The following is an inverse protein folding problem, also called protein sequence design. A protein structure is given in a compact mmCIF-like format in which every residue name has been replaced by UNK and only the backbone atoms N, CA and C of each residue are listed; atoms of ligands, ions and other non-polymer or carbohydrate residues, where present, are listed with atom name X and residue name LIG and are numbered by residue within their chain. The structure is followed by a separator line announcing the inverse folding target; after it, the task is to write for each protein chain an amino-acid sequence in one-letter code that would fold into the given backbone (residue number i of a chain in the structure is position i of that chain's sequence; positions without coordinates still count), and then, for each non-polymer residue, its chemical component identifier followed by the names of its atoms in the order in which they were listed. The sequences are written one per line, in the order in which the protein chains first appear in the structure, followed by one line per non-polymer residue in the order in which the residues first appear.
data_IF_646517473790
#
_entry.id   IF_646517473790
#
_cell.length_a   1.000
_cell.length_b   1.000
_cell.length_c   1.000
_cell.angle_alpha   90.00
_cell.angle_beta   90.00
_cell.angle_gamma   90.00
#
_symmetry.space_group_name_H-M   'P 1'
#
loop_
_entity.id
_entity.type
_entity.pdbx_description
1 polymer ?
#
# COMPACT_ATOMS: atom_id res chain seq x y z
N UNK A 1 19.26 12.99 13.86
CA UNK A 1 20.06 13.60 15.15
C UNK A 1 21.12 14.54 14.31
N UNK A 2 21.16 16.02 14.72
CA UNK A 2 21.77 16.83 14.32
C UNK A 2 23.15 16.82 14.22
N UNK A 3 24.28 16.95 13.86
CA UNK A 3 25.46 16.73 14.01
C UNK A 3 25.80 17.21 15.36
N UNK A 4 26.44 17.87 16.33
CA UNK A 4 27.02 18.20 16.99
C UNK A 4 27.78 19.51 16.78
N UNK A 5 27.68 20.58 16.96
CA UNK A 5 28.74 21.81 17.49
C UNK A 5 30.04 21.57 17.10
N UNK A 6 30.77 20.94 17.73
CA UNK A 6 32.11 20.09 18.17
C UNK A 6 32.19 19.52 16.89
N UNK A 7 31.56 18.84 16.05
CA UNK A 7 32.16 18.11 14.60
C UNK A 7 32.27 19.33 13.74
N UNK A 8 31.12 20.55 13.29
CA UNK A 8 31.50 21.70 12.16
C UNK A 8 32.83 22.13 12.76
N UNK A 9 33.11 22.02 14.21
CA UNK A 9 34.34 23.06 14.59
C UNK A 9 35.50 22.28 14.14
N UNK A 10 35.99 20.84 13.94
CA UNK A 10 37.07 19.91 13.83
C UNK A 10 36.98 19.97 12.64
N UNK A 11 36.20 19.88 11.53
CA UNK A 11 36.46 20.32 10.00
C UNK A 11 36.81 21.78 9.78
N UNK A 12 36.74 22.83 10.21
CA UNK A 12 36.69 23.51 10.22
C UNK A 12 38.20 24.18 10.92
N UNK A 13 39.01 23.25 11.41
CA UNK A 13 40.20 23.71 11.93
C UNK A 13 41.26 22.80 11.14
N UNK A 14 40.91 22.45 10.50
CA UNK A 14 42.23 21.19 9.42
C UNK A 14 41.90 22.37 7.97
N UNK A 15 41.33 23.35 7.56
CA UNK A 15 41.24 23.80 6.74
C UNK A 15 41.68 25.07 7.03
N UNK A 16 42.18 25.43 8.22
CA UNK A 16 43.23 26.86 8.75
C UNK A 16 44.56 26.34 8.42
N UNK A 17 45.01 24.77 8.46
CA UNK A 17 46.26 24.59 8.63
C UNK A 17 47.10 24.55 7.13
N UNK A 18 46.22 24.13 6.06
CA UNK A 18 46.96 23.73 5.06
C UNK A 18 47.50 24.87 4.13
N UNK A 19 47.44 26.31 4.14
CA UNK A 19 47.91 27.19 3.99
C UNK A 19 49.79 27.73 3.87
N UNK A 20 50.49 26.81 4.55
CA UNK A 20 51.85 27.57 4.70
C UNK A 20 52.83 26.27 4.62
N UNK A 21 53.17 26.42 3.64
CA UNK A 21 54.28 25.80 2.87
C UNK A 21 54.13 24.87 1.30
N UNK A 22 54.82 25.88 0.53
CA UNK A 22 55.22 25.28 -0.99
C UNK A 22 56.63 24.34 -0.43
N UNK A 23 56.22 23.10 -0.69
CA UNK A 23 57.02 22.13 -1.18
C UNK A 23 56.99 21.31 -2.43
N UNK A 24 57.80 21.46 -3.16
CA UNK A 24 57.64 20.93 -4.92
C UNK A 24 57.53 19.28 -4.81
N UNK A 25 56.24 18.91 -4.39
CA UNK A 25 55.76 17.20 -4.25
C UNK A 25 55.14 17.10 -5.79
N UNK A 26 55.09 16.52 -6.79
CA UNK A 26 54.39 15.39 -7.50
C UNK A 26 52.61 15.21 -6.74
N UNK A 27 51.70 15.58 -6.82
CA UNK A 27 50.42 15.91 -5.93
C UNK A 27 49.33 15.17 -7.37
N UNK A 28 49.30 14.10 -8.09
CA UNK A 28 48.57 14.07 -9.05
C UNK A 28 47.19 14.15 -8.67
N UNK A 29 46.25 14.50 -9.98
CA UNK A 29 44.91 14.76 -9.59
C UNK A 29 43.98 12.92 -9.72
N UNK A 30 43.28 12.57 -9.44
CA UNK A 30 42.11 11.88 -9.76
C UNK A 30 41.98 11.41 -10.65
N UNK A 31 42.34 9.87 -11.69
CA UNK A 31 41.86 9.69 -12.64
C UNK A 31 40.56 9.42 -12.93
N UNK A 32 39.87 9.99 -13.94
CA UNK A 32 38.41 9.97 -14.19
C UNK A 32 37.58 8.40 -13.95
N UNK A 33 38.70 7.75 -14.23
CA UNK A 33 37.69 6.22 -13.76
C UNK A 33 37.97 6.49 -12.43
N UNK A 34 38.19 6.77 -11.59
CA UNK A 34 38.62 6.66 -10.16
C UNK A 34 36.89 7.73 -9.31
N UNK A 35 36.68 9.14 -10.23
CA UNK A 35 35.79 9.88 -9.74
C UNK A 35 34.69 10.03 -10.28
N UNK A 36 34.20 9.58 -12.18
CA UNK A 36 33.24 9.76 -12.60
C UNK A 36 32.22 8.88 -12.34
N UNK A 37 33.01 7.54 -12.00
CA UNK A 37 31.49 6.64 -11.53
C UNK A 37 31.07 6.60 -10.20
N UNK A 38 31.45 7.59 -9.05
CA UNK A 38 30.82 7.78 -8.22
C UNK A 38 29.66 9.01 -8.46
N UNK A 39 30.30 9.82 -9.60
CA UNK A 39 28.97 10.66 -9.88
C UNK A 39 27.48 9.84 -10.11
N UNK A 40 27.73 9.37 -10.98
CA UNK A 40 27.02 8.28 -11.85
C UNK A 40 26.12 7.63 -10.88
N UNK A 41 26.81 6.98 -9.80
CA UNK A 41 25.84 6.19 -8.89
C UNK A 41 25.26 6.89 -8.18
N UNK A 42 26.01 8.17 -7.63
CA UNK A 42 24.97 9.44 -6.77
C UNK A 42 23.71 9.35 -7.81
N UNK A 43 23.75 9.97 -8.86
CA UNK A 43 22.64 10.39 -9.88
C UNK A 43 21.91 8.81 -9.99
N UNK A 44 21.76 7.73 -9.72
CA UNK A 44 21.13 6.45 -9.86
C UNK A 44 20.59 6.57 -8.40
N UNK A 45 21.22 6.21 -7.40
CA UNK A 45 20.88 6.32 -5.73
C UNK A 45 19.59 7.32 -5.95
N UNK A 46 19.70 8.64 -6.07
CA UNK A 46 18.60 9.72 -6.38
C UNK A 46 17.53 8.77 -6.72
N UNK A 47 16.93 8.40 -7.43
CA UNK A 47 15.97 7.84 -8.11
C UNK A 47 15.23 7.02 -7.22
N UNK A 48 16.19 6.19 -6.04
CA UNK A 48 15.65 5.26 -4.91
C UNK A 48 14.43 5.68 -4.53
N UNK A 49 14.40 7.14 -3.77
CA UNK A 49 13.14 7.19 -3.07
C UNK A 49 12.25 7.53 -3.49
N UNK A 50 12.17 8.17 -5.04
CA UNK A 50 10.92 8.11 -6.26
C UNK A 50 10.40 6.74 -6.58
N UNK A 51 11.01 5.57 -6.54
CA UNK A 51 11.07 4.47 -7.25
C UNK A 51 10.27 3.79 -6.02
N UNK A 52 10.76 3.89 -4.83
CA UNK A 52 9.67 3.38 -3.33
C UNK A 52 8.69 3.94 -3.20
N UNK A 53 8.70 5.64 -3.25
CA UNK A 53 7.51 6.35 -3.19
C UNK A 53 6.26 6.09 -4.51
N UNK A 54 6.70 5.60 -5.76
CA UNK A 54 5.68 4.91 -6.90
C UNK A 54 5.07 3.86 -6.24
N UNK A 55 5.84 2.81 -6.18
CA UNK A 55 5.44 1.60 -5.41
C UNK A 55 4.04 2.08 -4.41
N UNK A 56 5.04 2.18 -3.46
CA UNK A 56 3.66 2.84 -2.13
C UNK A 56 2.59 3.31 -2.86
N UNK A 57 2.36 4.42 -3.71
CA UNK A 57 1.15 5.03 -4.33
C UNK A 57 0.55 4.12 -5.25
N UNK A 58 1.29 3.68 -5.80
CA UNK A 58 0.52 2.48 -7.01
C UNK A 58 -0.53 1.66 -6.18
N UNK A 59 0.00 0.89 -4.53
CA UNK A 59 -0.44 -0.12 -4.06
C UNK A 59 -1.60 0.91 -3.04
N UNK A 60 -1.29 1.63 -2.96
CA UNK A 60 -2.27 2.37 -2.15
C UNK A 60 -4.09 2.99 -3.11
N UNK A 61 -3.49 3.43 -4.49
CA UNK A 61 -4.51 3.73 -5.20
C UNK A 61 -5.07 2.74 -5.77
N UNK A 62 -4.46 1.66 -6.19
CA UNK A 62 -4.96 0.25 -6.28
C UNK A 62 -5.53 0.00 -5.09
N UNK A 63 -5.45 -0.32 -3.72
CA UNK A 63 -6.66 -0.63 -2.69
C UNK A 63 -7.75 0.69 -2.49
N UNK A 64 -7.33 1.64 -2.59
CA UNK A 64 -8.40 2.90 -2.59
C UNK A 64 -9.68 2.76 -3.77
N UNK A 65 -8.96 1.96 -5.06
CA UNK A 65 -10.07 1.96 -6.05
C UNK A 65 -10.88 0.66 -5.65
N UNK A 66 -10.31 -0.20 -5.11
CA UNK A 66 -10.82 -1.51 -4.42
C UNK A 66 -12.14 -1.40 -3.34
N UNK A 67 -11.48 -0.41 -2.68
CA UNK A 67 -12.71 -0.10 -1.39
C UNK A 67 -13.82 0.80 -1.79
N UNK A 68 -13.24 1.49 -2.94
CA UNK A 68 -14.47 2.63 -3.62
C UNK A 68 -15.59 1.42 -3.99
N UNK A 69 -15.28 0.84 -5.61
CA UNK A 69 -16.22 -0.25 -5.70
C UNK A 69 -16.46 -1.26 -4.94
N UNK A 70 -16.09 -1.51 -3.93
CA UNK A 70 -16.67 -2.92 -2.73
C UNK A 70 -17.81 -2.25 -2.28
N UNK A 71 -18.26 -0.87 -2.33
CA UNK A 71 -18.74 -0.40 -1.37
C UNK A 71 -19.69 0.21 -2.31
N UNK A 72 -19.43 0.35 -3.60
CA UNK A 72 -20.56 0.58 -4.53
C UNK A 72 -21.45 -0.69 -4.77
N UNK A 73 -20.63 -1.59 -4.80
CA UNK A 73 -21.37 -3.55 -4.99
C UNK A 73 -22.20 -3.55 -3.64
N UNK A 74 -21.73 -3.40 -2.39
CA UNK A 74 -22.62 -2.99 -1.32
C UNK A 74 -23.87 -2.60 -0.87
N UNK A 75 -24.10 -1.03 -1.75
CA UNK A 75 -24.78 -0.15 -1.70
C UNK A 75 -25.37 -1.02 -2.54
N UNK A 76 -25.34 -1.02 -3.63
CA UNK A 76 -26.61 -1.98 -4.56
C UNK A 76 -27.06 -3.01 -4.21
N UNK A 77 -26.38 -4.39 -3.39
CA UNK A 77 -26.87 -4.88 -2.22
C UNK A 77 -28.11 -4.69 -1.32
N UNK A 78 -27.59 -3.71 -0.28
CA UNK A 78 -28.41 -3.15 0.33
C UNK A 78 -29.92 -2.55 -0.15
N UNK A 79 -29.71 -1.61 -1.30
CA UNK A 79 -30.87 -1.49 -2.18
C UNK A 79 -31.67 -2.37 -2.91
N UNK A 80 -31.28 -3.62 -2.42
CA UNK A 80 -31.54 -4.73 -3.26
C UNK A 80 -32.86 -5.19 -2.69
N UNK A 81 -33.97 -5.69 -2.66
CA UNK A 81 -35.22 -6.28 -1.96
C UNK A 81 -34.66 -7.45 -1.68
N UNK A 82 -35.39 -7.64 -0.62
CA UNK A 82 -35.28 -9.22 -0.22
C UNK A 82 -35.02 -10.39 -0.87
N UNK A 83 -36.06 -10.29 -1.84
CA UNK A 83 -36.03 -11.50 -2.64
C UNK A 83 -34.90 -12.21 -3.84
N UNK A 84 -34.18 -10.81 -4.14
CA UNK A 84 -33.51 -10.70 -5.21
C UNK A 84 -31.94 -10.26 -4.35
N UNK A 85 -31.18 -11.03 -3.81
CA UNK A 85 -30.19 -10.65 -3.41
C UNK A 85 -29.06 -11.44 -4.70
N UNK A 86 -28.16 -10.19 -4.95
CA UNK A 86 -27.18 -10.31 -5.69
C UNK A 86 -26.23 -10.78 -5.21
N UNK A 87 -25.81 -12.41 -5.55
CA UNK A 87 -25.01 -12.99 -4.69
C UNK A 87 -23.19 -12.55 -5.70
N UNK A 88 -23.78 -11.90 -7.07
CA UNK A 88 -22.94 -11.74 -7.19
C UNK A 88 -22.08 -10.25 -7.03
N UNK A 89 -23.03 -9.61 -6.37
CA UNK A 89 -22.77 -8.14 -5.67
C UNK A 89 -21.42 -8.77 -4.58
N UNK A 90 -21.98 -9.08 -3.67
CA UNK A 90 -21.71 -10.29 -2.90
C UNK A 90 -20.15 -10.38 -2.38
N UNK A 91 -20.26 -11.57 -3.49
CA UNK A 91 -19.09 -12.07 -3.83
C UNK A 91 -18.23 -11.48 -4.61
N UNK A 92 -18.07 -10.31 -5.76
CA UNK A 92 -17.45 -9.25 -5.67
C UNK A 92 -16.73 -8.41 -4.60
N UNK A 93 -17.37 -7.32 -3.87
CA UNK A 93 -17.32 -7.29 -3.09
C UNK A 93 -16.43 -7.45 -2.07
N UNK A 94 -16.67 -8.25 -2.00
CA UNK A 94 -16.09 -9.68 -0.46
C UNK A 94 -14.56 -9.48 -0.95
N UNK A 95 -14.29 -9.76 -2.95
CA UNK A 95 -13.03 -10.16 -3.49
C UNK A 95 -12.51 -8.56 -3.40
N UNK A 96 -13.09 -7.97 -3.60
CA UNK A 96 -12.88 -6.43 -3.84
C UNK A 96 -11.96 -6.24 -2.40
N UNK A 97 -12.18 -6.45 -1.51
CA UNK A 97 -12.26 -6.00 0.12
C UNK A 97 -10.96 -6.69 0.38
N UNK A 98 -10.72 -8.04 0.06
CA UNK A 98 -10.23 -8.97 0.43
C UNK A 98 -8.64 -8.52 -0.40
N UNK A 99 -8.72 -7.66 -1.54
CA UNK A 99 -7.57 -7.52 -2.65
C UNK A 99 -6.93 -6.30 -1.58
N UNK A 100 -8.00 -5.46 -1.63
CA UNK A 100 -7.49 -3.94 -1.02
C UNK A 100 -6.73 -4.14 0.32
N UNK A 101 -7.45 -4.92 1.34
CA UNK A 101 -6.94 -5.24 2.35
C UNK A 101 -5.26 -5.98 2.20
N UNK A 102 -5.05 -6.62 1.00
CA UNK A 102 -3.63 -7.16 0.67
C UNK A 102 -3.12 -6.39 0.20
N UNK A 103 -3.55 -5.39 -0.69
CA UNK A 103 -2.30 -4.25 -0.73
C UNK A 103 -2.22 -3.42 0.31
N UNK A 104 -3.04 -2.87 1.29
CA UNK A 104 -3.17 -2.23 2.44
C UNK A 104 -1.61 -3.15 3.34
N UNK A 105 -1.77 -3.98 3.48
CA UNK A 105 -0.63 -4.96 3.72
C UNK A 105 0.82 -4.83 3.36
N UNK A 106 0.27 -5.25 2.38
CA UNK A 106 2.13 -5.04 0.99
C UNK A 106 2.28 -3.29 1.38
N UNK A 107 1.56 -2.24 1.45
CA UNK A 107 1.96 -1.13 1.58
C UNK A 107 2.90 -0.89 3.18
N UNK A 108 2.35 -1.67 4.17
CA UNK A 108 2.78 -1.45 5.94
C UNK A 108 3.91 -1.94 5.65
N UNK A 109 4.06 -3.43 5.13
CA UNK A 109 5.79 -3.79 5.59
C UNK A 109 6.38 -3.29 4.55
N UNK A 110 6.12 -3.09 3.00
CA UNK A 110 7.26 -1.92 2.48
C UNK A 110 7.38 -0.89 2.82
N UNK A 111 6.78 -0.32 3.54
CA UNK A 111 7.36 1.31 4.03
C UNK A 111 8.62 0.98 4.83
N UNK A 112 8.56 0.07 5.42
CA UNK A 112 9.75 0.07 6.65
C UNK A 112 11.35 -0.27 5.50
N UNK A 113 10.73 -1.02 4.59
CA UNK A 113 12.12 -1.21 3.33
C UNK A 113 12.00 -0.16 2.61
N UNK A 114 11.24 0.74 2.44
CA UNK A 114 11.13 2.05 1.41
C UNK A 114 12.04 3.42 2.18
N UNK A 115 11.58 3.23 3.59
CA UNK A 115 12.32 4.48 4.43
C UNK A 115 13.71 4.05 4.42
N UNK A 116 14.11 2.63 4.86
CA UNK A 116 15.59 2.45 4.98
C UNK A 116 16.23 2.50 3.99
N UNK A 117 15.55 2.40 2.73
CA UNK A 117 16.23 2.25 1.38
C UNK A 117 16.42 3.90 1.19
N UNK A 118 15.53 4.98 1.06
CA UNK A 118 16.10 5.94 1.54
C UNK A 118 17.26 6.35 2.15
N UNK A 119 17.20 6.06 3.47
CA UNK A 119 18.16 6.60 4.28
C UNK A 119 19.29 6.07 3.57
N UNK A 120 19.36 5.09 3.19
CA UNK A 120 20.78 4.54 3.13
C UNK A 120 21.32 5.12 1.56
N UNK A 121 20.67 5.24 0.65
CA UNK A 121 20.59 5.82 -0.68
C UNK A 121 21.33 7.51 -0.26
N UNK A 122 20.68 8.34 0.47
CA UNK A 122 20.75 9.35 0.38
C UNK A 122 21.93 10.11 1.31
N UNK A 123 21.81 8.79 2.26
CA UNK A 123 23.63 8.84 3.15
C UNK A 123 24.65 8.89 2.09
N UNK A 124 24.18 7.70 1.38
CA UNK A 124 25.63 7.46 0.19
C UNK A 124 25.46 8.29 -0.72
N UNK A 125 24.82 9.15 -1.61
CA UNK A 125 24.87 10.29 -2.25
C UNK A 125 25.52 11.28 -1.64
N UNK A 126 25.07 11.97 -0.23
CA UNK A 126 25.69 12.71 0.73
C UNK A 126 27.04 13.02 0.73
N UNK A 127 27.69 11.25 1.41
CA UNK A 127 29.13 11.15 0.95
C UNK A 127 29.49 11.37 -0.17
N UNK A 128 29.17 10.95 -1.35
CA UNK A 128 30.14 10.75 -2.40
C UNK A 128 30.08 12.35 -3.05
N UNK A 129 29.16 13.41 -2.82
CA UNK A 129 29.11 14.42 -3.48
C UNK A 129 29.31 15.43 -2.27
N UNK A 130 30.05 15.61 -1.32
CA UNK A 130 30.77 15.85 -0.09
C UNK A 130 32.18 15.73 -0.38
N UNK A 131 32.69 14.65 -0.77
CA UNK A 131 33.82 14.33 -1.15
C UNK A 131 34.25 14.68 -2.41
N UNK A 132 33.55 14.75 -3.55
CA UNK A 132 33.61 15.11 -4.62
C UNK A 132 33.46 16.77 -4.85
N UNK A 133 33.18 17.30 -3.60
CA UNK A 133 32.91 18.94 -3.73
C UNK A 133 34.22 19.63 -3.13
N UNK A 134 34.86 18.29 -2.36
CA UNK A 134 35.94 19.23 -1.68
C UNK A 134 37.15 18.75 -2.75
N UNK A 135 37.27 17.54 -3.24
CA UNK A 135 38.22 17.94 -4.67
C UNK A 135 38.22 18.76 -5.53
N UNK A 136 36.39 18.95 -6.28
CA UNK A 136 36.56 20.06 -7.14
C UNK A 136 36.70 21.40 -6.61
N UNK A 137 36.42 21.57 -5.23
CA UNK A 137 36.86 22.90 -4.60
C UNK A 137 38.38 23.35 -4.42
N UNK A 138 39.22 22.26 -4.30
CA UNK A 138 40.63 22.56 -4.49
C UNK A 138 41.07 22.42 -5.72
N UNK A 139 41.01 23.29 -6.32
CA UNK A 139 40.83 23.69 -7.59
C UNK A 139 41.99 25.34 -7.63
N UNK A 140 43.16 25.40 -7.86
CA UNK A 140 43.42 26.74 -8.63
C UNK A 140 44.41 27.01 -9.66
N UNK A 141 44.40 27.66 -10.54
CA UNK A 141 45.04 27.94 -11.98
C UNK A 141 45.18 26.42 -12.28
N UNK A 142 46.05 25.91 -12.65
CA UNK A 142 46.37 24.90 -13.01
C UNK A 142 46.53 23.75 -12.41
N UNK A 143 46.05 23.70 -10.99
CA UNK A 143 46.26 22.65 -9.91
C UNK A 143 44.65 22.17 -9.50
N UNK A 144 44.39 21.45 -9.79
CA UNK A 144 42.94 20.30 -9.38
C UNK A 144 43.43 19.04 -9.35
N UNK A 145 42.32 18.40 -8.51
CA UNK A 145 42.52 17.18 -7.81
C UNK A 145 41.83 16.06 -8.62
N UNK A 146 40.26 16.80 -9.26
CA UNK A 146 39.56 15.63 -10.45
C UNK A 146 40.14 15.97 -11.59
N UNK A 147 40.16 14.70 -12.60
CA UNK A 147 41.11 14.85 -13.93
C UNK A 147 40.17 14.21 -14.76
N UNK A 148 39.97 14.86 -16.17
CA UNK A 148 39.30 14.24 -17.21
C UNK A 148 39.41 13.25 -17.74
N UNK A 149 40.53 12.72 -17.91
CA UNK A 149 40.68 11.34 -18.26
C UNK A 149 41.71 10.36 -17.88
N UNK A 150 42.07 9.22 -18.37
CA UNK A 150 42.86 8.39 -17.64
C UNK A 150 44.88 8.73 -17.03
N UNK A 151 44.71 9.65 -17.71
CA UNK A 151 45.88 10.87 -17.68
C UNK A 151 45.68 11.97 -17.50
N UNK A 152 45.66 12.15 -15.73
CA UNK A 152 44.94 13.72 -15.71
C UNK A 152 45.48 14.55 -15.99
N UNK A 153 45.07 15.44 -17.86
CA UNK A 153 46.23 16.24 -18.48
C UNK A 153 45.04 17.53 -18.14
N UNK A 154 44.05 17.54 -17.85
CA UNK A 154 43.26 18.64 -17.42
C UNK A 154 42.01 18.37 -16.40
N UNK A 155 41.37 19.40 -15.90
CA UNK A 155 40.41 19.38 -14.91
C UNK A 155 39.34 18.81 -15.48
N UNK A 156 39.08 17.79 -15.18
CA UNK A 156 37.37 17.20 -14.95
C UNK A 156 36.49 17.50 -14.03
N UNK A 157 36.46 18.78 -13.11
CA UNK A 157 35.46 19.47 -12.49
C UNK A 157 34.27 19.54 -12.65
N UNK A 158 34.08 19.84 -13.97
CA UNK A 158 33.28 20.74 -14.60
C UNK A 158 31.91 19.54 -15.12
N UNK A 159 32.23 18.43 -15.21
CA UNK A 159 31.51 17.64 -15.40
C UNK A 159 30.91 16.69 -14.65
N UNK A 160 31.22 16.98 -13.35
CA UNK A 160 31.08 16.32 -11.95
C UNK A 160 29.20 16.53 -11.78
N UNK A 161 28.91 17.85 -12.32
CA UNK A 161 27.30 18.00 -12.06
C UNK A 161 26.34 16.79 -13.20
N UNK A 162 27.17 17.52 -14.28
CA UNK A 162 26.49 16.35 -15.74
C UNK A 162 26.70 14.74 -15.36
N UNK A 163 27.22 14.11 -14.28
CA UNK A 163 27.55 12.64 -14.62
C UNK A 163 26.47 12.75 -13.14
N UNK A 164 25.91 13.10 -12.00
CA UNK A 164 25.24 13.04 -11.82
C UNK A 164 25.26 13.58 -10.05
N UNK A 165 26.77 14.14 -9.77
CA UNK A 165 27.09 15.03 -8.59
C UNK A 165 26.44 16.30 -8.67
N UNK A 166 25.87 17.02 -7.79
CA UNK A 166 25.03 17.81 -7.47
C UNK A 166 23.53 18.20 -8.36
N UNK A 167 23.18 16.92 -8.54
CA UNK A 167 21.78 16.65 -8.83
C UNK A 167 20.60 17.01 -8.13
N UNK A 168 19.08 17.38 -8.76
CA UNK A 168 18.22 17.63 -8.22
C UNK A 168 17.46 16.45 -7.04
N UNK A 169 16.52 17.05 -6.15
CA UNK A 169 16.26 16.52 -5.11
C UNK A 169 15.01 15.25 -6.10
N UNK A 170 15.29 14.02 -5.09
CA UNK A 170 14.21 12.99 -5.80
C UNK A 170 12.97 13.72 -5.71
N UNK A 171 11.74 13.12 -6.68
CA UNK A 171 10.51 13.71 -7.08
C UNK A 171 9.81 12.63 -6.34
N UNK A 172 8.34 12.93 -6.05
CA UNK A 172 7.54 12.09 -5.43
C UNK A 172 6.77 12.34 -5.97
N UNK A 173 6.50 12.39 -7.20
CA UNK A 173 5.49 12.39 -8.16
C UNK A 173 4.42 10.99 -8.51
N UNK A 174 5.30 9.94 -7.93
CA UNK A 174 4.38 8.55 -7.97
C UNK A 174 5.20 8.32 -9.23
N UNK A 175 6.34 8.70 -9.76
CA UNK A 175 6.77 7.71 -10.81
C UNK A 175 7.40 6.72 -10.49
N UNK A 176 7.56 5.85 -11.79
CA UNK A 176 8.44 4.78 -11.21
C UNK A 176 10.23 4.74 -11.89
N UNK A 177 11.19 5.63 -12.14
CA UNK A 177 11.58 5.22 -12.95
C UNK A 177 13.20 4.11 -12.98
N UNK A 178 12.96 3.93 -13.85
CA UNK A 178 14.45 2.96 -13.98
C UNK A 178 15.79 2.64 -13.93
N UNK A 179 16.76 2.15 -12.67
CA UNK A 179 18.02 2.67 -12.64
C UNK A 179 18.66 1.92 -13.88
N UNK A 180 19.74 2.25 -13.92
CA UNK A 180 20.69 2.14 -14.86
C UNK A 180 21.34 0.88 -14.55
N UNK A 181 20.96 -0.26 -14.92
CA UNK A 181 21.73 -1.52 -14.41
C UNK A 181 23.68 -1.39 -14.85
N UNK A 182 23.84 -0.32 -16.07
CA UNK A 182 25.63 -0.34 -16.05
C UNK A 182 25.57 0.55 -15.21
N UNK A 183 25.03 0.90 -14.30
CA UNK A 183 26.00 2.10 -13.05
C UNK A 183 25.57 0.50 -11.57
N UNK A 184 24.21 0.37 -10.89
CA UNK A 184 23.51 -0.20 -9.96
C UNK A 184 23.04 -1.60 -11.06
N UNK A 185 23.92 -2.43 -10.60
CA UNK A 185 23.55 -4.27 -11.24
C UNK A 185 22.87 -4.64 -10.17
N UNK A 186 22.53 -6.01 -10.35
CA UNK A 186 22.04 -7.11 -9.52
C UNK A 186 23.17 -7.48 -9.02
N UNK A 187 24.35 -7.56 -8.99
CA UNK A 187 25.64 -8.04 -8.69
C UNK A 187 26.51 -6.71 -7.55
N UNK A 188 26.18 -5.22 -7.97
CA UNK A 188 26.74 -4.23 -7.71
C UNK A 188 26.93 -3.50 -7.95
N UNK A 189 28.30 -2.56 -8.05
CA UNK A 189 28.03 -1.26 -8.59
C UNK A 189 29.28 -1.83 -9.79
N UNK A 190 28.52 -1.75 -10.92
CA UNK A 190 28.89 -2.03 -12.11
C UNK A 190 30.26 -1.57 -12.48
N UNK A 191 30.68 -0.57 -12.24
CA UNK A 191 31.52 0.56 -12.47
C UNK A 191 32.70 0.94 -11.85
N UNK A 192 32.22 0.01 -10.27
CA UNK A 192 33.47 0.31 -9.50
C UNK A 192 34.27 -1.31 -9.51
N UNK A 193 35.40 -0.92 -10.07
CA UNK A 193 36.24 -2.02 -10.44
C UNK A 193 37.54 -1.62 -9.20
N UNK A 194 38.50 -2.52 -9.19
CA UNK A 194 39.76 -2.36 -8.23
C UNK A 194 40.33 -1.35 -9.06
N UNK A 195 40.66 -0.87 -8.57
CA UNK A 195 42.39 0.51 -9.28
C UNK A 195 43.28 0.48 -8.13
N UNK A 196 44.74 -0.40 -8.49
CA UNK A 196 45.14 -0.35 -7.73
C UNK A 196 46.66 0.51 -8.00
N UNK A 197 46.59 1.08 -8.96
CA UNK A 197 47.52 2.46 -8.90
C UNK A 197 46.82 3.59 -9.20
N UNK A 198 47.19 4.37 -8.80
CA UNK A 198 46.99 6.03 -7.75
C UNK A 198 46.47 6.46 -9.13
N UNK A 199 46.07 7.52 -8.97
CA UNK A 199 45.79 8.98 -9.31
C UNK A 199 46.94 9.35 -10.73
N UNK A 200 47.08 8.53 -11.42
CA UNK A 200 47.00 9.38 -12.90
C UNK A 200 48.43 9.02 -12.85
N UNK A 201 48.96 10.37 -13.56
CA UNK A 201 50.13 10.09 -14.07
C UNK A 201 51.00 11.22 -13.58
N UNK A 202 52.47 10.49 -13.23
CA UNK A 202 53.46 10.91 -12.42
C UNK A 202 54.59 11.82 -12.33
N UNK A 203 53.73 12.87 -13.37
CA UNK A 203 54.44 14.15 -13.90
C UNK A 203 53.82 15.71 -13.60
N UNK A 204 53.02 15.41 -13.04
CA UNK A 204 51.51 16.65 -12.76
C UNK A 204 51.70 17.07 -11.34
N UNK A 205 52.00 17.86 -10.35
CA UNK A 205 51.67 18.50 -9.49
C UNK A 205 50.49 19.49 -9.31
N UNK A 206 49.17 18.56 -9.49
CA UNK A 206 47.20 19.04 -9.42
C UNK A 206 46.86 19.09 -8.77
N UNK A 207 47.21 17.85 -7.76
CA UNK A 207 45.81 18.31 -6.41
C UNK A 207 46.86 18.32 -4.79
N UNK A 208 47.08 19.42 -4.19
CA UNK A 208 46.97 19.82 -3.14
C UNK A 208 46.65 19.71 -1.91
N UNK A 209 45.57 18.56 -1.74
CA UNK A 209 44.78 17.81 -0.81
C UNK A 209 45.85 16.18 -0.47
N UNK A 210 46.59 16.26 -1.41
CA UNK A 210 47.43 15.40 -0.37
C UNK A 210 48.97 15.53 -0.55
N UNK A 211 49.76 14.84 0.08
CA UNK A 211 51.42 15.45 -0.08
C UNK A 211 52.08 14.26 -0.18
N UNK A 212 53.57 14.39 -0.61
CA UNK A 212 54.39 13.19 -0.45
C UNK A 212 54.95 13.41 0.65
N UNK A 213 55.19 11.52 1.19
CA UNK A 213 55.74 10.98 2.16
C UNK A 213 56.56 11.72 2.59
N UNK A 214 57.52 12.68 1.93
CA UNK A 214 58.86 12.73 2.48
C UNK A 214 58.55 14.34 3.07
N UNK A 215 57.14 14.99 3.01
CA UNK A 215 56.80 16.12 3.72
C UNK A 215 56.19 15.85 5.16
N UNK A 216 56.06 16.49 6.06
CA UNK A 216 56.20 16.40 7.45
C UNK A 216 54.41 16.64 7.42
N UNK A 217 53.87 16.91 6.52
CA UNK A 217 51.88 17.10 6.43
C UNK A 217 51.02 16.81 5.67
N UNK A 218 50.22 16.29 5.88
CA UNK A 218 49.04 15.91 4.93
C UNK A 218 48.36 14.57 5.09
N UNK A 219 47.32 14.37 4.31
CA UNK A 219 46.83 13.11 4.94
C UNK A 219 47.19 11.79 4.18
N UNK A 220 48.28 12.27 3.29
CA UNK A 220 49.01 10.89 3.09
C UNK A 220 50.64 10.41 2.69
N UNK A 221 50.91 11.70 4.17
CA UNK A 221 52.36 11.62 4.73
C UNK A 221 52.80 10.55 5.52
N UNK A 222 52.36 10.04 5.67
CA UNK A 222 52.75 8.36 6.72
C UNK A 222 52.77 7.50 6.13
N UNK A 223 53.27 6.25 5.93
CA UNK A 223 53.38 4.97 5.83
C UNK A 223 52.61 4.39 5.99
N UNK A 224 52.13 4.68 7.69
CA UNK A 224 51.69 3.87 8.39
C UNK A 224 49.83 4.36 8.62
N UNK A 225 49.80 5.68 8.08
CA UNK A 225 48.54 6.56 8.06
C UNK A 225 47.65 5.52 7.10
N UNK A 226 46.63 5.95 6.90
CA UNK A 226 45.73 5.50 5.44
C UNK A 226 44.55 6.77 5.88
N UNK A 227 44.24 7.53 4.88
CA UNK A 227 43.30 8.37 5.06
C UNK A 227 41.85 7.49 4.21
N UNK A 228 40.64 7.52 4.96
CA UNK A 228 39.21 7.10 3.68
C UNK A 228 38.35 8.15 3.39
N UNK A 229 38.06 7.97 2.15
CA UNK A 229 37.16 8.55 1.60
C UNK A 229 36.09 7.95 1.07
N UNK A 230 34.79 8.31 0.68
CA UNK A 230 33.54 7.69 0.34
C UNK A 230 33.06 6.41 1.27
N UNK A 231 33.49 6.47 2.36
CA UNK A 231 33.20 5.33 3.57
C UNK A 231 33.94 3.71 3.35
N UNK A 232 34.96 4.64 2.91
CA UNK A 232 36.29 3.72 3.11
C UNK A 232 36.56 2.71 1.77
N UNK A 233 35.69 3.31 0.54
CA UNK A 233 35.90 2.59 -1.00
C UNK A 233 37.28 3.42 -1.38
N UNK A 234 37.24 4.49 -1.14
CA UNK A 234 39.13 5.15 -1.64
C UNK A 234 39.76 5.10 -0.03
N UNK A 235 40.96 4.61 -0.43
CA UNK A 235 41.90 4.98 0.91
C UNK A 235 42.73 5.36 -0.19
N UNK A 236 43.77 6.82 0.63
CA UNK A 236 44.65 7.56 0.36
C UNK A 236 46.03 7.24 1.13
N UNK A 237 47.09 6.54 0.65
CA UNK A 237 48.08 5.78 1.56
C UNK A 237 49.04 7.17 1.85
N UNK A 238 50.66 6.83 2.43
CA UNK A 238 51.40 7.53 2.58
C UNK A 238 52.42 8.08 1.12
N UNK A 239 52.39 6.85 0.40
CA UNK A 239 53.19 6.77 -0.91
C UNK A 239 52.12 7.48 -1.69
N UNK A 240 51.25 8.60 -0.94
CA UNK A 240 50.10 9.33 -2.61
C UNK A 240 49.08 8.23 -3.18
N UNK A 241 49.22 7.14 -2.90
CA UNK A 241 48.47 6.12 -3.82
C UNK A 241 47.28 6.61 -3.33
N UNK A 242 46.00 6.53 -4.14
CA UNK A 242 44.61 6.50 -4.19
C UNK A 242 44.24 5.22 -4.74
N UNK A 243 43.76 4.31 -3.84
CA UNK A 243 43.29 2.96 -4.14
C UNK A 243 41.90 2.48 -3.64
N UNK A 244 41.04 1.71 -4.63
CA UNK A 244 39.87 1.45 -4.57
C UNK A 244 39.50 -0.04 -5.02
N UNK A 245 38.85 -0.66 -4.05
CA UNK A 245 38.70 -1.82 -3.61
C UNK A 245 37.20 -2.06 -4.95
N UNK A 246 37.10 -3.15 -5.95
CA UNK A 246 35.57 -3.36 -6.49
C UNK A 246 34.68 -3.60 -6.00
N UNK A 247 33.51 -3.25 -5.93
CA UNK A 247 32.37 -3.38 -5.63
C UNK A 247 31.53 -3.78 -6.73
N UNK A 248 31.99 -4.85 -8.07
CA UNK A 248 31.21 -5.28 -8.87
C UNK A 248 30.37 -6.50 -8.89
N UNK A 249 30.88 -7.05 -7.32
CA UNK A 249 30.55 -8.51 -6.86
C UNK A 249 30.80 -8.14 -5.31
N UNK A 250 28.95 -7.94 -4.89
CA UNK A 250 28.32 -7.97 -3.67
C UNK A 250 28.11 -8.87 -2.99
N UNK A 251 28.75 -10.06 -2.34
CA UNK A 251 28.48 -11.31 -2.04
C UNK A 251 27.78 -11.32 -0.42
N UNK A 252 27.09 -10.22 -0.25
CA UNK A 252 26.17 -9.87 0.58
C UNK A 252 24.86 -10.10 0.78
N UNK A 253 24.72 -11.38 1.78
CA UNK A 253 23.05 -12.29 1.48
C UNK A 253 21.99 -10.80 2.23
N UNK A 254 22.59 -10.57 2.86
CA UNK A 254 21.02 -9.45 3.26
C UNK A 254 22.21 -8.62 4.78
N UNK A 255 21.21 -7.19 4.77
CA UNK A 255 21.53 -6.51 5.31
C UNK A 255 22.21 -6.60 6.56
N UNK A 256 22.16 -7.45 7.58
CA UNK A 256 22.89 -7.89 9.04
C UNK A 256 24.32 -8.51 8.43
N UNK A 257 24.31 -8.75 7.48
CA UNK A 257 26.16 -9.06 7.28
C UNK A 257 27.07 -7.92 6.00
N UNK A 258 25.58 -6.87 5.59
CA UNK A 258 26.57 -5.43 4.99
C UNK A 258 27.55 -5.38 5.95
N UNK A 259 28.88 -5.10 5.80
CA UNK A 259 30.10 -4.11 6.51
C UNK A 259 29.62 -2.74 6.12
N UNK A 260 29.96 -2.64 5.46
CA UNK A 260 29.86 -0.99 4.60
C UNK A 260 28.82 -0.57 4.36
N UNK A 261 28.60 1.20 4.04
CA UNK A 261 27.43 1.23 3.90
C UNK A 261 26.99 1.43 2.20
N UNK A 262 28.16 1.15 1.45
CA UNK A 262 27.51 0.56 0.25
C UNK A 262 26.99 -0.96 -0.17
N UNK A 263 27.26 -1.48 0.88
CA UNK A 263 26.87 -2.67 0.75
C UNK A 263 25.54 -2.82 1.18
N UNK A 264 24.92 -1.89 2.65
CA UNK A 264 24.11 -1.43 2.76
C UNK A 264 22.79 -1.34 1.70
N UNK A 265 23.37 -0.48 0.89
CA UNK A 265 22.60 0.48 -0.13
C UNK A 265 21.97 -0.51 -1.31
N UNK A 266 23.47 -1.76 -1.53
CA UNK A 266 23.03 -2.30 -2.63
C UNK A 266 21.78 -3.02 -2.18
N UNK A 267 22.12 -3.73 -0.85
CA UNK A 267 20.75 -4.66 -0.64
C UNK A 267 19.41 -3.91 -0.26
N UNK A 268 19.65 -2.98 0.16
CA UNK A 268 18.01 -2.44 0.57
C UNK A 268 17.46 -1.83 -0.73
N UNK A 269 18.19 -1.57 -1.80
CA UNK A 269 17.39 -0.97 -3.63
C UNK A 269 17.20 -1.81 -4.01
N UNK A 270 18.21 -3.20 -3.78
CA UNK A 270 17.53 -4.89 -4.18
C UNK A 270 15.73 -4.71 -3.70
N UNK A 271 16.10 -4.48 -2.40
CA UNK A 271 14.44 -4.84 -1.54
C UNK A 271 13.37 -3.88 -2.07
N UNK A 272 13.84 -2.84 -2.76
CA UNK A 272 12.68 -1.99 -3.02
C UNK A 272 12.48 -2.53 -4.38
N UNK A 273 13.28 -2.72 -5.22
CA UNK A 273 13.11 -3.31 -6.56
C UNK A 273 12.50 -4.42 -6.60
N UNK A 274 12.92 -5.08 -6.01
CA UNK A 274 12.10 -6.07 -5.61
C UNK A 274 10.59 -6.79 -5.25
N UNK A 275 9.69 -5.36 -4.67
CA UNK A 275 8.09 -4.94 -4.56
C UNK A 275 7.72 -5.44 -5.52
N UNK A 276 6.98 -6.42 -5.58
CA UNK A 276 5.99 -6.45 -6.53
C UNK A 276 4.91 -5.43 -6.51
N UNK A 277 4.61 -5.25 -7.68
CA UNK A 277 3.50 -4.16 -8.07
C UNK A 277 2.32 -4.46 -9.15
N UNK A 278 2.98 -4.91 -9.95
CA UNK A 278 2.11 -5.76 -11.33
C UNK A 278 0.58 -5.94 -10.90
N UNK A 279 0.25 -6.28 -9.81
CA UNK A 279 -1.06 -6.77 -9.22
C UNK A 279 -1.47 -5.47 -8.94
N UNK A 280 -0.98 -4.07 -8.97
CA UNK A 280 -1.57 -3.21 -8.36
C UNK A 280 -2.30 -2.34 -9.46
N UNK A 281 -3.31 -2.33 -9.31
CA UNK A 281 -4.25 -1.10 -10.83
C UNK A 281 -5.16 -0.66 -10.14
N UNK A 282 -5.51 0.14 -11.03
CA UNK A 282 -6.81 1.01 -10.57
C UNK A 282 -7.87 0.84 -12.10
N UNK A 283 -7.30 0.40 -12.40
CA UNK A 283 -8.58 -0.44 -13.90
C UNK A 283 -9.76 -1.27 -13.28
N UNK A 284 -11.55 -0.75 -13.15
CA UNK A 284 -12.17 -1.22 -12.71
C UNK A 284 -12.41 -2.67 -13.55
N UNK A 285 -12.02 -2.97 -14.83
CA UNK A 285 -12.61 -4.40 -15.28
C UNK A 285 -11.54 -5.10 -14.88
N UNK A 286 -9.98 -4.60 -14.77
CA UNK A 286 -9.16 -5.61 -13.99
C UNK A 286 -9.35 -6.17 -12.23
N UNK A 287 -9.76 -4.95 -11.60
CA UNK A 287 -9.79 -4.83 -10.51
C UNK A 287 -11.17 -5.83 -10.49
N UNK A 288 -12.50 -6.07 -11.23
CA UNK A 288 -13.55 -7.38 -11.23
C UNK A 288 -13.01 -8.33 -11.33
N UNK A 289 -11.78 -8.59 -12.47
CA UNK A 289 -11.75 -10.39 -12.66
C UNK A 289 -10.75 -10.50 -11.96
N UNK A 290 -9.94 -9.98 -10.70
CA UNK A 290 -9.44 -10.05 -10.11
C UNK A 290 -10.15 -10.74 -9.23
N UNK A 291 -11.04 -9.95 -8.46
CA UNK A 291 -11.81 -9.96 -7.21
C UNK A 291 -13.10 -11.24 -7.60
N UNK A 292 -13.23 -11.40 -9.23
CA UNK A 292 -13.94 -13.19 -9.20
C UNK A 292 -13.69 -13.66 -9.21
N UNK A 293 -12.46 -14.11 -8.64
CA UNK A 293 -11.14 -15.15 -8.91
C UNK A 293 -10.66 -15.42 -7.47
N UNK A 294 -11.09 -14.14 -6.32
CA UNK A 294 -10.92 -14.31 -4.84
C UNK A 294 -11.03 -15.73 -4.25
N UNK A 295 -10.43 -15.99 -3.17
CA UNK A 295 -10.92 -16.62 -2.33
C UNK A 295 -12.34 -16.38 -1.13
N UNK A 296 -12.44 -15.07 -1.35
CA UNK A 296 -13.18 -14.26 -0.47
C UNK A 296 -14.42 -14.33 -1.46
N UNK A 297 -14.46 -14.15 -2.59
CA UNK A 297 -15.45 -13.72 -3.72
C UNK A 297 -16.23 -15.98 -3.54
N UNK A 298 -15.34 -16.68 -3.48
CA UNK A 298 -15.44 -18.14 -3.65
C UNK A 298 -16.59 -18.32 -1.98
N UNK A 299 -16.18 -17.97 -1.19
CA UNK A 299 -16.87 -17.80 0.25
C UNK A 299 -17.45 -17.52 0.81
N UNK A 300 -18.38 -16.19 0.21
CA UNK A 300 -19.40 -15.53 -0.10
C UNK A 300 -20.57 -16.91 -1.17
N UNK A 301 -19.69 -17.22 -1.87
CA UNK A 301 -20.48 -17.89 -2.64
C UNK A 301 -21.15 -19.40 -1.62
N UNK A 302 -20.19 -19.88 -1.19
CA UNK A 302 -20.80 -20.89 -0.16
C UNK A 302 -21.41 -20.55 0.57
N UNK A 303 -21.44 -19.34 1.41
CA UNK A 303 -22.39 -18.56 2.52
C UNK A 303 -23.86 -18.55 1.73
N UNK A 304 -24.32 -18.15 0.46
CA UNK A 304 -25.43 -17.82 -0.75
C UNK A 304 -25.92 -19.60 -0.56
N UNK A 305 -25.31 -20.61 -0.91
CA UNK A 305 -25.70 -21.43 -0.92
C UNK A 305 -25.96 -22.31 -0.01
N UNK A 306 -25.35 -21.92 1.26
CA UNK A 306 -25.58 -22.64 2.86
C UNK A 306 -27.39 -21.65 3.03
N UNK A 307 -27.45 -20.27 2.15
CA UNK A 307 -28.43 -19.86 3.11
C UNK A 307 -29.78 -20.35 2.53
N UNK A 308 -29.66 -20.45 0.81
CA UNK A 308 -30.87 -21.22 0.05
C UNK A 308 -30.58 -22.79 -0.19
N UNK A 309 -30.07 -23.31 0.58
CA UNK A 309 -29.41 -24.92 0.77
C UNK A 309 -29.27 -25.57 2.07
N UNK A 310 -30.09 -24.99 3.34
CA UNK A 310 -29.17 -25.18 4.57
C UNK A 310 -28.68 -26.53 5.02
N UNK A 311 -29.49 -27.38 4.45
CA UNK A 311 -28.99 -29.00 5.02
C UNK A 311 -27.80 -29.43 3.87
N UNK A 312 -26.91 -28.50 3.04
CA UNK A 312 -26.03 -28.58 2.28
C UNK A 312 -24.93 -29.22 2.94
N UNK A 313 -24.04 -30.51 2.54
CA UNK A 313 -23.24 -30.95 3.27
C UNK A 313 -22.06 -30.24 2.83
N UNK A 314 -21.00 -30.41 3.26
CA UNK A 314 -19.37 -29.49 3.46
C UNK A 314 -19.18 -30.40 2.23
N UNK A 315 -19.03 -31.75 1.91
CA UNK A 315 -18.50 -32.06 0.68
C UNK A 315 -19.53 -31.80 -0.62
N UNK A 316 -20.24 -31.66 -0.83
CA UNK A 316 -21.52 -30.81 -1.99
C UNK A 316 -20.98 -29.81 -1.59
N UNK A 317 -20.88 -28.87 -0.71
CA UNK A 317 -20.74 -27.19 -0.79
C UNK A 317 -18.89 -27.12 -1.51
N UNK A 318 -18.46 -28.37 -1.01
CA UNK A 318 -16.91 -27.84 -1.58
C UNK A 318 -17.20 -27.58 -3.16
N UNK A 319 -17.80 -28.61 -3.58
CA UNK A 319 -18.17 -29.28 -4.97
C UNK A 319 -18.90 -28.22 -5.68
N UNK A 320 -20.56 -27.78 -5.19
CA UNK A 320 -20.96 -26.85 -5.92
C UNK A 320 -20.35 -25.30 -5.79
N UNK A 321 -19.91 -25.24 -4.60
CA UNK A 321 -19.79 -23.66 -4.79
C UNK A 321 -18.47 -23.01 -6.22
N UNK A 322 -17.07 -23.46 -6.32
CA UNK A 322 -16.47 -23.51 -7.74
C UNK A 322 -17.26 -23.47 -8.47
N UNK A 323 -18.25 -24.07 -8.73
CA UNK A 323 -19.18 -24.16 -10.02
C UNK A 323 -20.02 -23.31 -10.09
N UNK A 324 -20.28 -22.51 -9.24
CA UNK A 324 -21.34 -21.83 -9.06
C UNK A 324 -20.90 -20.06 -9.26
N UNK A 325 -19.27 -20.37 -9.06
CA UNK A 325 -18.56 -19.01 -9.19
C UNK A 325 -18.02 -18.91 -10.17
N UNK A 326 -18.00 -20.19 -10.99
CA UNK A 326 -17.57 -20.10 -12.29
C UNK A 326 -18.74 -19.97 -13.40
N UNK A 327 -20.16 -19.96 -13.06
CA UNK A 327 -20.83 -19.52 -13.39
C UNK A 327 -21.50 -18.33 -13.65
N UNK A 328 -21.54 -17.91 -12.68
CA UNK A 328 -21.21 -16.26 -12.55
C UNK A 328 -20.70 -15.25 -12.98
N UNK A 329 -19.35 -15.67 -12.86
CA UNK A 329 -18.16 -15.02 -13.30
C UNK A 329 -17.36 -15.56 -15.00
N UNK A 330 -17.12 -16.49 -14.90
CA UNK A 330 -16.87 -17.35 -15.99
C UNK A 330 -15.40 -17.89 -15.07
N UNK A 331 -14.45 -18.27 -15.32
CA UNK A 331 -13.35 -19.77 -14.67
C UNK A 331 -11.81 -18.06 -15.06
N UNK A 332 -12.09 -17.17 -15.43
CA UNK A 332 -11.15 -16.11 -16.19
C UNK A 332 -11.80 -14.51 -15.36
N UNK A 333 -12.87 -14.87 -14.95
CA UNK A 333 -13.93 -13.40 -14.64
C UNK A 333 -14.21 -12.41 -15.32
N UNK A 334 -13.84 -13.30 -16.43
CA UNK A 334 -14.73 -12.18 -17.85
C UNK A 334 -15.82 -11.46 -17.64
N UNK A 335 -16.56 -12.00 -16.83
CA UNK A 335 -17.93 -11.82 -16.62
C UNK A 335 -18.44 -10.44 -16.01
N UNK A 336 -17.65 -10.46 -14.81
CA UNK A 336 -17.87 -9.28 -13.52
C UNK A 336 -17.62 -8.02 -14.06
N UNK A 337 -16.54 -7.42 -15.23
CA UNK A 337 -17.02 -6.42 -15.83
C UNK A 337 -18.66 -5.74 -16.63
N UNK A 338 -19.18 -6.97 -17.10
CA UNK A 338 -20.07 -7.07 -17.64
C UNK A 338 -21.26 -6.51 -16.73
N UNK A 339 -21.25 -7.63 -15.39
CA UNK A 339 -22.26 -7.11 -14.46
C UNK A 339 -22.15 -5.88 -14.00
N UNK A 340 -21.02 -5.42 -13.39
CA UNK A 340 -20.66 -3.80 -12.98
C UNK A 340 -20.99 -2.54 -14.66
N UNK A 341 -20.92 -3.18 -15.87
CA UNK A 341 -21.36 -2.51 -16.93
C UNK A 341 -22.79 -1.62 -17.01
N UNK A 342 -23.85 -2.93 -16.66
CA UNK A 342 -25.09 -2.79 -16.10
C UNK A 342 -25.45 -1.78 -14.74
N UNK A 343 -24.73 -2.68 -13.29
CA UNK A 343 -25.21 -2.16 -12.28
C UNK A 343 -24.59 -0.45 -12.09
N UNK A 344 -22.95 -0.30 -12.63
CA UNK A 344 -23.31 1.56 -12.86
C UNK A 344 -23.99 2.31 -12.80
N UNK A 345 -25.10 2.00 -13.67
CA UNK A 345 -26.16 2.86 -13.97
C UNK A 345 -27.29 3.27 -12.88
N UNK A 346 -27.29 2.31 -11.99
CA UNK A 346 -28.22 2.13 -10.82
C UNK A 346 -28.99 3.26 -10.37
N UNK A 347 -29.45 3.95 -10.25
CA UNK A 347 -29.70 5.77 -9.36
C UNK A 347 -29.62 5.13 -8.05
N UNK A 348 -28.63 5.40 -7.25
CA UNK A 348 -29.20 5.44 -5.52
C UNK A 348 -29.51 7.13 -5.00
N UNK A 349 -29.31 7.20 -3.63
CA UNK A 349 -30.28 8.17 -2.94
C UNK A 349 -28.54 9.20 -2.86
N UNK A 350 -28.71 10.46 -3.90
CA UNK A 350 -27.75 11.63 -3.57
C UNK A 350 -28.34 11.99 -2.02
N UNK A 351 -26.97 11.39 -1.19
CA UNK A 351 -26.91 12.01 0.30
C UNK A 351 -26.76 13.35 0.25
N UNK A 352 -25.78 13.52 -0.85
CA UNK A 352 -25.38 15.13 -0.71
C UNK A 352 -26.03 16.37 -1.08
N UNK A 353 -27.01 15.97 -1.15
CA UNK A 353 -28.22 16.98 -2.03
C UNK A 353 -29.34 16.69 -1.24
N UNK A 354 -30.42 18.65 -1.53
CA UNK A 354 -31.08 18.71 -0.20
C UNK A 354 -32.87 18.20 -1.45
N UNK A 355 -33.50 17.28 -0.60
CA UNK A 355 -34.18 16.60 -1.17
C UNK A 355 -34.33 14.96 -1.29
N UNK A 356 -35.20 14.72 -1.91
CA UNK A 356 -34.68 13.07 -2.08
C UNK A 356 -34.64 12.79 -3.83
N UNK A 357 -33.32 13.56 -4.12
CA UNK A 357 -32.75 13.11 -5.15
C UNK A 357 -31.79 11.88 -5.76
N UNK A 358 -31.76 11.34 -6.38
CA UNK A 358 -30.72 10.10 -6.98
C UNK A 358 -29.56 10.54 -7.79
N UNK A 359 -28.73 9.78 -7.70
CA UNK A 359 -27.63 9.94 -9.16
C UNK A 359 -27.23 8.32 -9.07
N UNK A 360 -26.56 7.70 -10.15
CA UNK A 360 -26.02 6.66 -10.97
C UNK A 360 -24.71 6.16 -9.57
N UNK A 361 -24.80 4.80 -9.19
CA UNK A 361 -23.50 4.36 -8.71
C UNK A 361 -22.83 4.84 -8.49
N UNK A 362 -22.48 5.25 -10.25
CA UNK A 362 -20.93 5.28 -10.66
C UNK A 362 -20.41 6.79 -10.52
N UNK A 363 -21.19 7.56 -10.43
CA UNK A 363 -21.16 9.06 -10.02
C UNK A 363 -20.70 9.60 -8.11
N UNK A 364 -21.20 8.06 -7.43
CA UNK A 364 -20.61 8.26 -6.15
C UNK A 364 -19.59 8.55 -6.16
N UNK A 365 -18.52 9.13 -5.37
CA UNK A 365 -17.19 9.01 -5.23
C UNK A 365 -16.76 9.66 -4.33
N UNK A 366 -15.75 8.81 -3.81
CA UNK A 366 -15.16 9.25 -1.93
C UNK A 366 -15.29 8.42 -1.33
N UNK A 367 -14.53 7.94 -0.17
CA UNK A 367 -14.93 6.53 0.89
C UNK A 367 -16.13 7.52 1.94
N UNK A 368 -15.67 8.26 2.22
CA UNK A 368 -17.20 8.85 3.17
C UNK A 368 -18.15 9.13 2.79
N UNK A 369 -18.47 9.46 1.47
CA UNK A 369 -19.75 9.70 0.81
C UNK A 369 -20.51 8.32 0.32
N UNK A 370 -19.57 7.20 0.10
CA UNK A 370 -20.31 6.61 0.15
C UNK A 370 -19.99 5.21 1.21
N UNK A 371 -19.94 4.93 2.55
CA UNK A 371 -19.96 5.08 3.87
C UNK A 371 -20.94 5.80 4.20
N UNK A 372 -21.30 6.72 3.96
CA UNK A 372 -22.67 7.66 4.20
C UNK A 372 -23.81 6.95 3.77
N UNK A 373 -23.56 6.88 2.41
CA UNK A 373 -24.56 6.17 1.27
C UNK A 373 -25.17 5.41 1.74
N UNK A 374 -24.24 4.37 2.22
CA UNK A 374 -24.41 2.62 2.66
C UNK A 374 -25.41 2.59 3.83
N UNK A 375 -24.52 3.23 5.05
CA UNK A 375 -25.46 3.77 6.13
C UNK A 375 -26.97 4.23 6.23
N UNK A 376 -26.94 5.17 5.05
CA UNK A 376 -28.73 5.54 4.72
C UNK A 376 -29.31 4.45 4.39
N UNK A 377 -28.94 3.32 3.62
CA UNK A 377 -29.77 2.26 3.10
C UNK A 377 -29.78 0.87 4.11
N UNK A 378 -29.04 0.88 5.04
CA UNK A 378 -28.76 -0.22 6.32
C UNK A 378 -30.05 0.65 7.08
N UNK A 379 -30.21 2.01 7.54
CA UNK A 379 -30.68 2.32 8.48
C UNK A 379 -32.41 2.09 8.18
N UNK A 380 -32.70 2.86 6.52
CA UNK A 380 -34.13 2.58 5.73
C UNK A 380 -34.58 1.38 6.14
N UNK A 381 -33.82 0.48 5.61
CA UNK A 381 -33.76 -1.34 5.55
C UNK A 381 -34.17 -1.63 7.37
N UNK A 382 -33.40 -1.22 8.27
CA UNK A 382 -33.85 -1.15 9.61
C UNK A 382 -35.25 -0.83 9.98
N UNK A 383 -35.61 0.06 9.49
CA UNK A 383 -37.11 0.87 9.65
C UNK A 383 -38.14 -0.07 8.63
N UNK A 384 -37.54 -0.43 7.86
CA UNK A 384 -38.59 -1.16 7.23
C UNK A 384 -38.80 -2.72 8.13
N UNK A 385 -37.86 -3.42 8.45
CA UNK A 385 -37.79 -4.42 8.98
C UNK A 385 -38.80 -4.24 10.23
N UNK A 386 -38.41 -3.10 11.33
CA UNK A 386 -39.46 -2.65 12.21
C UNK A 386 -41.26 -2.65 12.17
N UNK A 387 -41.00 -2.41 10.57
CA UNK A 387 -42.65 -1.93 10.22
C UNK A 387 -42.98 -3.39 9.67
N UNK A 388 -42.34 -4.34 9.35
CA UNK A 388 -43.07 -5.95 9.05
C UNK A 388 -43.16 -6.52 10.30
N UNK A 389 -42.47 -6.06 11.14
CA UNK A 389 -42.50 -6.61 12.79
C UNK A 389 -43.61 -6.53 12.79
N UNK A 390 -43.61 -5.03 13.10
CA UNK A 390 -45.23 -4.97 13.96
C UNK A 390 -46.54 -5.09 13.41
N UNK A 391 -46.40 -5.41 12.37
CA UNK A 391 -47.76 -5.79 11.15
C UNK A 391 -47.76 -7.11 11.23
N UNK A 392 -46.81 -7.87 11.37
CA UNK A 392 -46.39 -9.71 11.70
C UNK A 392 -47.33 -9.72 13.16
N UNK A 393 -47.09 -9.11 14.01
CA UNK A 393 -47.75 -9.08 15.81
C UNK A 393 -48.90 -8.72 15.37
N UNK A 394 -49.39 -7.68 14.79
CA UNK A 394 -50.65 -7.24 15.19
C UNK A 394 -51.70 -8.83 13.97
N UNK A 395 -51.06 -9.24 12.89
CA UNK A 395 -51.62 -10.29 12.66
C UNK A 395 -51.93 -11.33 13.46
N UNK A 396 -50.81 -12.01 13.91
CA UNK A 396 -51.18 -12.93 14.66
C UNK A 396 -51.66 -12.64 15.80
N UNK A 397 -51.73 -11.43 16.62
CA UNK A 397 -52.78 -11.48 17.61
C UNK A 397 -54.45 -11.48 17.15
N UNK A 398 -54.73 -10.93 16.12
CA UNK A 398 -55.68 -11.03 15.23
C UNK A 398 -56.05 -12.07 15.18
N UNK A 399 -55.13 -13.25 14.23
CA UNK A 399 -55.58 -14.66 13.87
C UNK A 399 -55.76 -15.17 15.17
N UNK A 400 -55.05 -14.89 16.59
CA UNK A 400 -55.53 -15.95 17.98
C UNK A 400 -57.06 -15.55 18.51
N UNK A 401 -57.15 -13.87 18.40
CA UNK A 401 -58.44 -13.25 18.58
C UNK A 401 -59.76 -13.69 17.64
N UNK A 402 -59.55 -14.00 16.65
CA UNK A 402 -60.59 -14.88 15.39
C UNK A 402 -60.86 -16.53 15.92
N UNK A 403 -59.68 -16.69 16.28
CA UNK A 403 -59.37 -18.42 16.97
C UNK A 403 -60.06 -18.53 18.40
N UNK A 404 -59.96 -17.61 19.05
CA UNK A 404 -60.65 -17.64 20.39
C UNK A 404 -62.52 -17.62 20.02
N UNK A 405 -62.53 -16.47 19.22
CA UNK A 405 -64.33 -15.74 19.24
C UNK A 405 -64.64 -17.17 18.61
N UNK A 406 -64.11 -18.26 17.31
CA UNK A 406 -64.76 -19.02 16.35
C UNK A 406 -64.90 -20.42 17.64
N UNK A 407 -64.19 -20.64 18.57
CA UNK A 407 -64.04 -21.40 19.96
C UNK A 407 -65.05 -21.21 20.73
N UNK A 408 -65.28 -19.97 21.16
CA UNK A 408 -66.22 -19.17 22.08
C UNK A 408 -67.49 -19.94 21.37
N UNK A 409 -68.25 -19.01 20.16
CA UNK A 409 -68.90 -19.62 19.17
C UNK A 409 -69.65 -20.85 19.31
N UNK A 410 -68.29 -21.37 19.40
CA UNK A 410 -68.56 -23.07 19.05
C UNK A 410 -69.16 -23.99 20.52
N UNK A 411 -68.93 -22.79 21.69
CA UNK A 411 -68.94 -23.50 22.99
C UNK A 411 -70.43 -22.99 23.00
N UNK A 412 -70.48 -22.02 22.85
CA UNK A 412 -72.25 -21.64 22.92
C UNK A 412 -73.00 -21.90 22.05
N UNK A 413 -72.96 -22.56 20.54
CA UNK A 413 -73.94 -23.50 19.76
C UNK A 413 -73.63 -24.63 20.52
N UNK A 414 -73.13 -25.26 21.38
CA UNK A 414 -73.20 -26.73 21.46
C UNK A 414 -73.85 -26.72 22.93
N UNK A 415 -74.20 -25.53 23.81
CA UNK A 415 -75.09 -25.40 24.80
C UNK A 415 -76.29 -25.18 24.32
N UNK A 416 -76.68 -24.58 23.33
CA UNK A 416 -77.60 -23.66 22.73
C UNK A 416 -78.84 -23.24 23.52
N UNK A 417 -80.23 -23.92 23.71
CA UNK A 417 -81.26 -23.50 24.52
C UNK A 417 -80.98 -24.21 25.85
N UNK A 418 -80.20 -25.02 26.04
CA UNK A 418 -79.93 -26.03 27.16
C UNK A 418 -79.27 -25.38 28.42
N UNK A 419 -80.21 -25.01 29.26
CA UNK A 419 -80.12 -24.11 30.44
C UNK A 419 -79.01 -24.58 31.73
N UNK A 420 -78.97 -26.36 31.40
CA UNK A 420 -77.95 -26.90 32.30
C UNK A 420 -76.64 -27.25 31.65
N UNK A 421 -76.60 -26.73 30.76
CA UNK A 421 -75.62 -27.61 29.50
C UNK A 421 -74.63 -25.75 29.73
N UNK A 422 -75.24 -24.74 29.28
CA UNK A 422 -74.93 -23.26 29.62
C UNK A 422 -74.78 -23.31 31.31
N UNK A 423 -75.25 -23.58 32.14
CA UNK A 423 -74.45 -23.60 33.76
C UNK A 423 -73.42 -24.06 34.16
N UNK A 424 -73.14 -25.17 33.35
CA UNK A 424 -71.44 -25.84 33.24
C UNK A 424 -70.60 -24.96 32.95
N UNK A 425 -71.05 -23.95 31.88
CA UNK A 425 -70.33 -23.33 31.38
C UNK A 425 -70.09 -22.12 31.93
N UNK A 426 -70.55 -21.75 33.11
CA UNK A 426 -70.96 -20.34 34.03
C UNK A 426 -69.78 -20.17 34.50
N UNK A 427 -68.33 -21.14 35.06
CA UNK A 427 -66.68 -20.66 35.24
C UNK A 427 -65.95 -20.12 33.88
N UNK A 428 -66.37 -20.41 32.91
CA UNK A 428 -66.00 -19.98 31.51
C UNK A 428 -66.33 -18.58 31.08
N UNK A 429 -67.97 -18.01 31.92
CA UNK A 429 -68.42 -16.62 31.81
C UNK A 429 -69.44 -17.00 31.14
N UNK A 430 -70.06 -17.77 31.19
CA UNK A 430 -71.44 -18.02 30.26
C UNK A 430 -72.17 -17.77 31.35
N UNK A 431 -73.47 -17.15 30.12
CA UNK A 431 -74.95 -16.29 31.33
C UNK A 431 -76.16 -16.98 30.45
N UNK A 432 -76.62 -17.61 30.52
CA UNK A 432 -78.28 -18.13 29.87
C UNK A 432 -79.11 -17.02 30.39
N UNK A 433 -80.09 -16.76 29.42
CA UNK A 433 -80.84 -15.32 28.99
C UNK A 433 -82.12 -15.70 28.89
N UNK A 434 -83.58 -16.60 29.14
CA UNK A 434 -84.46 -17.22 28.95
C UNK A 434 -85.20 -16.10 27.94
N UNK A 435 -84.82 -14.66 28.45
CA UNK A 435 -85.44 -13.39 27.43
C UNK A 435 -84.44 -13.29 26.13
N UNK A 436 -83.49 -13.89 25.70
CA UNK A 436 -83.03 -13.64 24.62
C UNK A 436 -83.47 -14.72 23.14
N UNK A 437 -83.32 -14.41 21.99
CA UNK A 437 -83.40 -14.65 20.44
C UNK A 437 -81.80 -15.92 20.46
N UNK A 438 -82.70 -17.16 20.24
CA UNK A 438 -81.24 -18.23 19.97
C UNK A 438 -79.94 -17.74 19.52
N UNK A 439 -78.88 -18.39 20.02
CA UNK A 439 -78.82 -19.23 21.32
C UNK A 439 -78.90 -18.61 22.40
N UNK A 440 -79.78 -19.18 23.62
CA UNK A 440 -79.82 -18.45 24.51
C UNK A 440 -79.00 -18.22 26.16
N UNK A 441 -77.55 -19.35 25.62
CA UNK A 441 -76.58 -19.06 26.04
C UNK A 441 -76.07 -18.51 25.97
N UNK A 442 -74.62 -16.94 26.28
CA UNK A 442 -74.13 -16.07 25.91
C UNK A 442 -72.70 -15.91 26.82
N UNK A 443 -71.68 -15.60 26.01
CA UNK A 443 -70.83 -15.10 27.03
C UNK A 443 -70.85 -13.89 27.50
N UNK A 444 -70.91 -13.56 29.05
CA UNK A 444 -71.09 -12.31 29.92
C UNK A 444 -69.71 -11.11 29.02
N UNK A 445 -70.07 -10.22 28.47
CA UNK A 445 -68.96 -9.20 28.26
C UNK A 445 -68.63 -8.59 29.49
N UNK A 446 -67.05 -8.65 29.71
CA UNK A 446 -66.55 -7.57 30.74
C UNK A 446 -66.53 -6.59 30.18
N UNK A 447 -67.51 -5.56 30.85
CA UNK A 447 -67.41 -4.05 30.64
C UNK A 447 -66.12 -3.93 31.54
N UNK A 448 -65.13 -3.10 30.31
CA UNK A 448 -63.89 -2.86 30.29
C UNK A 448 -63.85 -1.14 30.96
#
# INVERSE_FOLDING_TARGET
MRPTVAQAAAALTLLVFMYSHHADAAQPALIDKMWKPLCRIAGELRKIPTIAHGKIKKLQDSAKAGRELALKLSILEEQGTAEHKNTEFVALAAGLTAQAEAKTSAVAAFTTVAVRATDTAMEAVGGIEDAIQLLKTSTTGSEYCLGSDGTPTSDGSATAKDLGCEGNEPQXDGSEPSVAETVLSATGYAEIDTVTTTNGVADSDKCGMWKKQSLSSGPGHSTAATAELVFGLMKITGNEQVTRNSLQQINTANRQVAKTLLEKVHVDRLAVQAQETSSATTDINELLKAAARDGAALAEVKRALKDTTPDITVADLETAAPKKLTELFKADGSNAPEIWKVAKKTPVADITAAGAKTKEIAAVTGIETLQATMSYYMRAKAAELKKLEAEFKKLKEDKENKKTKISEEKECNSAGDDEEKCKELKEKGYTYDKNKDKPKCTLKKSEK
#
